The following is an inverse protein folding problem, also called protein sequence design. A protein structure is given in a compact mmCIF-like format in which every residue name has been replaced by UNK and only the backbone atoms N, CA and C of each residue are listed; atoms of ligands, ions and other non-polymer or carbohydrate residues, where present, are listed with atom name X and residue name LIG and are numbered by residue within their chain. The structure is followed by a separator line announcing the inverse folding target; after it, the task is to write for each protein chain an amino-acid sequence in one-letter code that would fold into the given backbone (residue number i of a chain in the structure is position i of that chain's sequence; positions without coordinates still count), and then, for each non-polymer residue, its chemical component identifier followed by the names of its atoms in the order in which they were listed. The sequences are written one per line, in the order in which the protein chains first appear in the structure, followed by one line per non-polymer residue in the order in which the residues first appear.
data_IF_956938515472
#
_entry.id   IF_956938515472
#
_cell.length_a   1.000
_cell.length_b   1.000
_cell.length_c   1.000
_cell.angle_alpha   90.00
_cell.angle_beta   90.00
_cell.angle_gamma   90.00
#
_symmetry.space_group_name_H-M   'P 1'
#
loop_
_entity.id
_entity.type
_entity.pdbx_description
1 polymer ?
#
# COMPACT_ATOMS: atom_id res chain seq x y z
N UNK A 1 -30.84 -6.40 -0.33
CA UNK A 1 -30.68 -6.29 1.07
C UNK A 1 -30.85 -7.92 1.82
N UNK A 2 -29.45 -8.79 1.09
CA UNK A 2 -29.57 -10.12 1.75
C UNK A 2 -28.43 -10.43 1.19
N UNK A 3 -27.02 -11.43 1.72
CA UNK A 3 -26.27 -12.39 1.67
C UNK A 3 -25.08 -11.15 0.84
N UNK A 4 -24.17 -10.68 1.75
CA UNK A 4 -23.02 -10.28 2.16
C UNK A 4 -22.48 -11.31 2.55
N UNK A 5 -21.95 -12.33 1.75
CA UNK A 5 -21.16 -13.54 1.85
C UNK A 5 -20.10 -13.39 2.87
N UNK A 6 -20.25 -13.99 4.11
CA UNK A 6 -19.27 -14.11 4.81
C UNK A 6 -17.42 -13.93 4.55
N UNK A 7 -17.12 -14.32 3.51
CA UNK A 7 -16.09 -14.74 2.10
C UNK A 7 -15.94 -12.92 1.48
N UNK A 8 -17.15 -11.85 1.47
CA UNK A 8 -16.63 -10.92 1.46
C UNK A 8 -16.06 -9.68 2.28
N UNK A 9 -16.48 -9.77 3.42
CA UNK A 9 -16.21 -9.59 4.45
C UNK A 9 -14.83 -9.83 4.51
N UNK A 10 -13.96 -11.05 4.58
CA UNK A 10 -12.43 -11.45 4.73
C UNK A 10 -11.97 -10.75 4.12
N UNK A 11 -12.21 -10.24 2.58
CA UNK A 11 -11.36 -9.40 1.85
C UNK A 11 -10.67 -8.37 2.08
N UNK A 12 -11.37 -7.26 2.89
CA UNK A 12 -10.76 -5.99 3.51
C UNK A 12 -9.68 -6.65 4.59
N UNK A 13 -9.53 -7.50 5.49
CA UNK A 13 -8.96 -8.56 6.83
C UNK A 13 -7.72 -8.86 5.62
N UNK A 14 -7.72 -9.54 4.58
CA UNK A 14 -6.70 -9.83 3.30
C UNK A 14 -5.99 -9.05 2.89
N UNK A 15 -6.81 -8.18 2.50
CA UNK A 15 -5.83 -6.54 2.60
C UNK A 15 -4.63 -6.06 3.22
N UNK A 16 -4.70 -6.29 4.61
CA UNK A 16 -4.14 -5.78 5.69
C UNK A 16 -2.72 -6.51 5.86
N UNK A 17 -2.81 -7.51 5.49
CA UNK A 17 -1.26 -8.59 5.17
C UNK A 17 -0.52 -7.95 4.39
N UNK A 18 -0.83 -7.47 3.19
CA UNK A 18 -0.14 -7.33 1.76
C UNK A 18 0.13 -5.76 2.48
N UNK A 19 -0.47 -4.70 2.86
CA UNK A 19 -0.36 -3.58 3.48
C UNK A 19 0.95 -3.74 4.72
N UNK A 20 0.41 -4.84 5.93
CA UNK A 20 1.69 -4.89 6.95
C UNK A 20 3.03 -5.31 6.28
N UNK A 21 2.81 -6.26 5.33
CA UNK A 21 4.28 -6.68 4.74
C UNK A 21 5.16 -5.34 4.19
N UNK A 22 4.36 -4.53 3.55
CA UNK A 22 4.64 -3.54 2.87
C UNK A 22 4.91 -2.43 3.72
N UNK A 23 4.63 -2.13 5.16
CA UNK A 23 5.11 -1.30 6.10
C UNK A 23 6.09 -1.95 6.37
N UNK A 24 5.86 -3.31 7.01
CA UNK A 24 7.46 -3.36 7.22
C UNK A 24 8.55 -3.60 6.22
N UNK A 25 8.71 -3.43 4.86
CA UNK A 25 9.55 -3.03 4.34
C UNK A 25 10.23 -1.75 4.05
N UNK A 26 9.00 -0.88 4.03
CA UNK A 26 9.75 0.30 4.44
C UNK A 26 10.59 0.85 5.69
N UNK A 27 10.54 0.04 6.56
CA UNK A 27 11.10 0.28 8.00
C UNK A 27 12.43 -0.38 8.26
N UNK A 28 13.39 0.59 8.11
CA UNK A 28 14.94 -0.06 7.92
C UNK A 28 15.38 -0.84 9.18
N UNK A 29 16.10 -1.89 9.17
CA UNK A 29 16.07 -2.55 10.00
C UNK A 29 14.87 -3.64 10.84
N UNK A 30 13.93 -3.62 10.26
CA UNK A 30 12.48 -4.45 10.69
C UNK A 30 12.85 -5.96 10.92
N UNK A 31 13.62 -6.47 9.51
CA UNK A 31 14.38 -7.72 9.94
C UNK A 31 14.98 -8.20 11.26
N UNK A 32 15.40 -7.48 11.66
CA UNK A 32 15.66 -7.55 13.26
C UNK A 32 14.57 -8.07 14.50
N UNK A 33 13.49 -7.33 14.02
CA UNK A 33 12.27 -6.77 15.66
C UNK A 33 11.79 -7.77 15.21
N UNK A 34 11.63 -9.08 14.49
CA UNK A 34 10.13 -10.01 14.45
C UNK A 34 9.79 -11.54 14.99
N UNK A 35 9.37 -11.73 16.09
CA UNK A 35 9.15 -13.27 16.03
C UNK A 35 8.33 -13.75 15.05
N UNK A 36 7.63 -14.95 15.22
CA UNK A 36 7.27 -16.32 14.62
C UNK A 36 5.95 -15.53 13.72
N UNK A 37 4.86 -14.92 14.97
CA UNK A 37 4.03 -14.64 13.86
C UNK A 37 3.89 -13.17 13.59
N UNK A 38 4.92 -12.14 13.68
CA UNK A 38 5.12 -10.82 13.00
C UNK A 38 5.76 -11.76 11.29
N UNK A 39 6.60 -12.66 11.61
CA UNK A 39 7.07 -13.46 9.85
C UNK A 39 5.65 -13.71 9.30
N UNK A 40 4.66 -14.54 10.00
CA UNK A 40 3.20 -15.21 9.52
C UNK A 40 2.72 -13.62 8.75
N UNK A 41 2.56 -12.94 9.79
CA UNK A 41 1.32 -11.48 9.24
C UNK A 41 1.84 -10.76 8.16
N UNK A 42 3.46 -10.53 8.29
CA UNK A 42 3.83 -9.43 7.29
C UNK A 42 4.88 -9.89 6.79
N UNK A 43 5.15 -11.37 6.14
CA UNK A 43 6.35 -12.04 5.92
C UNK A 43 5.60 -11.17 4.05
N UNK A 44 7.30 -11.76 3.60
CA UNK A 44 7.51 -11.53 1.95
C UNK A 44 6.47 -12.15 1.17
N UNK A 45 5.69 -13.08 1.25
CA UNK A 45 4.88 -14.09 0.65
C UNK A 45 3.70 -13.04 0.20
N UNK A 46 3.14 -11.84 1.19
CA UNK A 46 2.20 -11.46 1.28
C UNK A 46 2.22 -10.17 0.29
N UNK A 47 3.45 -10.38 -0.44
CA UNK A 47 3.73 -8.96 -1.59
C UNK A 47 3.86 -9.60 -2.97
N UNK A 48 3.54 -10.97 -2.63
CA UNK A 48 3.00 -11.51 -4.25
C UNK A 48 2.00 -11.13 -4.66
N UNK A 49 0.85 -10.51 -3.70
CA UNK A 49 -0.61 -10.24 -4.41
C UNK A 49 -0.77 -8.74 -4.87
N UNK A 50 0.48 -8.13 -4.63
CA UNK A 50 0.75 -6.61 -4.98
C UNK A 50 1.03 -6.30 -6.25
N UNK A 51 1.80 -7.50 -7.04
CA UNK A 51 2.09 -7.35 -8.41
C UNK A 51 0.84 -7.51 -9.30
N UNK A 52 -0.73 -8.05 -8.93
CA UNK A 52 -1.63 -7.71 -9.28
C UNK A 52 -2.40 -6.34 -8.87
N UNK A 53 -2.47 -5.90 -7.59
CA UNK A 53 -3.23 -4.86 -6.96
C UNK A 53 -2.64 -3.62 -7.67
N UNK A 54 -1.27 -3.26 -7.28
CA UNK A 54 -1.14 -2.33 -7.87
C UNK A 54 -0.78 -1.61 -9.08
N UNK A 55 -0.96 -2.55 -9.68
CA UNK A 55 -1.25 -2.14 -11.27
C UNK A 55 -2.47 -1.89 -11.65
N UNK A 56 -3.48 -2.63 -11.44
CA UNK A 56 -4.90 -2.61 -10.88
C UNK A 56 -5.27 -1.36 -10.85
N UNK A 57 -4.98 -1.14 -9.56
CA UNK A 57 -5.28 0.44 -8.87
C UNK A 57 -4.83 1.49 -9.18
N UNK A 58 -3.73 1.16 -10.38
CA UNK A 58 -3.09 2.75 -10.89
C UNK A 58 -3.68 2.68 -12.09
N UNK A 59 -4.33 1.91 -12.75
CA UNK A 59 -5.10 1.30 -14.60
C UNK A 59 -6.44 2.03 -14.20
N UNK A 60 -6.93 2.19 -12.90
CA UNK A 60 -8.32 2.26 -12.40
C UNK A 60 -8.03 3.38 -11.81
N UNK A 61 -7.62 4.38 -11.43
CA UNK A 61 -7.40 5.44 -11.60
C UNK A 61 -6.84 6.15 -12.52
N UNK A 62 -6.09 6.17 -13.44
CA UNK A 62 -5.98 6.79 -14.92
C UNK A 62 -7.15 6.27 -15.48
N UNK A 63 -8.04 5.27 -15.84
CA UNK A 63 -9.47 5.60 -16.11
C UNK A 63 -10.45 6.21 -15.62
N UNK A 64 -9.90 7.13 -14.73
CA UNK A 64 -11.19 7.68 -13.77
C UNK A 64 -12.23 7.10 -13.48
N UNK A 65 -11.73 5.82 -12.90
CA UNK A 65 -12.46 4.94 -11.96
C UNK A 65 -12.51 4.76 -10.70
N UNK A 66 -10.99 5.01 -9.99
CA UNK A 66 -10.93 5.20 -8.71
C UNK A 66 -10.63 6.24 -8.49
N UNK A 67 -10.76 7.07 -7.43
CA UNK A 67 -10.17 7.94 -7.19
C UNK A 67 -8.28 7.38 -6.12
N UNK A 68 -7.49 8.41 -6.25
CA UNK A 68 -6.62 8.72 -5.50
C UNK A 68 -6.42 8.30 -3.71
N UNK A 69 -7.65 9.28 -3.88
CA UNK A 69 -7.83 10.06 -2.29
C UNK A 69 -8.41 8.39 -1.21
N UNK A 70 -7.84 7.47 -0.62
CA UNK A 70 -8.50 6.73 -0.11
C UNK A 70 -9.77 6.90 0.47
N UNK A 71 -10.09 8.07 1.10
CA UNK A 71 -11.26 8.51 1.78
C UNK A 71 -12.58 8.35 0.67
N UNK A 72 -12.04 9.08 -0.47
CA UNK A 72 -12.96 9.57 -1.60
C UNK A 72 -13.09 8.38 -2.24
N UNK A 73 -12.36 7.43 -2.36
CA UNK A 73 -13.01 5.75 -3.23
C UNK A 73 -13.43 5.13 -1.96
N UNK A 74 -13.33 5.22 -0.84
CA UNK A 74 -14.13 4.40 0.52
C UNK A 74 -15.83 4.87 0.08
N UNK A 75 -16.17 5.94 0.20
CA UNK A 75 -17.48 6.76 0.38
C UNK A 75 -18.26 6.22 -1.19
N UNK A 76 -17.30 6.56 -2.40
CA UNK A 76 -18.02 6.00 -3.68
C UNK A 76 -18.46 4.76 -3.56
N UNK A 77 -17.52 3.63 -3.20
CA UNK A 77 -17.70 2.53 -3.56
C UNK A 77 -18.48 1.89 -2.40
N UNK A 78 -18.71 2.37 -0.68
CA UNK A 78 -19.66 1.81 -0.06
C UNK A 78 -21.10 2.21 -0.74
N UNK A 79 -21.08 3.44 -1.23
CA UNK A 79 -22.61 3.49 -1.79
C UNK A 79 -22.82 2.24 -2.88
N UNK A 80 -22.28 1.47 -3.67
CA UNK A 80 -22.25 1.09 -5.06
C UNK A 80 -21.98 -0.41 -4.63
N UNK A 81 -21.23 -0.65 -3.69
CA UNK A 81 -21.08 -2.32 -3.65
C UNK A 81 -20.60 -2.57 -2.49
N UNK A 82 -21.20 -1.67 -0.96
CA UNK A 82 -21.15 -2.01 0.34
C UNK A 82 -19.86 -2.15 1.15
N UNK A 83 -20.07 -1.66 2.12
CA UNK A 83 -18.85 -1.38 3.10
C UNK A 83 -17.40 -2.44 3.08
N UNK A 84 -17.68 -3.69 2.71
CA UNK A 84 -16.46 -4.22 2.79
C UNK A 84 -15.64 -3.77 1.84
N UNK A 85 -16.12 -3.52 0.56
CA UNK A 85 -15.91 -3.55 -1.34
C UNK A 85 -15.14 -2.29 -0.67
N UNK A 86 -15.62 -0.82 -0.11
CA UNK A 86 -15.32 0.11 -0.42
C UNK A 86 -13.94 -0.12 0.61
N UNK A 87 -13.67 -0.37 1.96
CA UNK A 87 -12.54 -0.47 2.51
C UNK A 87 -11.77 -1.36 1.59
N UNK A 88 -12.17 -2.53 1.26
CA UNK A 88 -11.46 -3.48 0.66
C UNK A 88 -10.13 -2.33 -0.37
N UNK A 89 -11.00 -1.69 -1.46
CA UNK A 89 -10.49 -1.00 -2.46
C UNK A 89 -9.37 -0.02 -1.24
N UNK A 90 -9.75 1.11 -0.52
CA UNK A 90 -9.56 2.06 -0.02
C UNK A 90 -7.76 1.67 0.23
N UNK A 91 -7.75 0.07 1.72
CA UNK A 91 -6.81 -0.14 1.28
C UNK A 91 -5.58 -0.73 0.29
N UNK A 92 -6.12 -0.88 -0.92
CA UNK A 92 -5.68 -1.11 -1.66
C UNK A 92 -5.38 0.22 -2.99
N UNK A 93 -5.48 1.28 -2.14
CA UNK A 93 -5.49 2.51 -2.73
C UNK A 93 -4.33 3.19 -2.14
N UNK A 94 -4.28 2.92 -0.73
CA UNK A 94 -3.30 2.95 0.52
C UNK A 94 -1.96 2.76 0.09
N UNK A 95 -2.08 1.40 -0.42
CA UNK A 95 -1.21 0.26 -0.43
C UNK A 95 -0.63 0.69 -1.83
N UNK A 96 -1.41 0.81 -2.68
CA UNK A 96 -0.48 1.15 -4.49
C UNK A 96 -0.12 2.43 -4.55
N UNK A 97 -0.50 3.50 -3.69
CA UNK A 97 0.10 4.92 -3.13
C UNK A 97 1.78 5.04 -2.63
N UNK A 98 1.59 4.01 -1.04
CA UNK A 98 2.85 3.90 -0.73
C UNK A 98 3.91 2.68 -1.14
N UNK A 99 3.73 2.39 -2.45
CA UNK A 99 4.28 1.46 -3.53
C UNK A 99 4.79 2.52 -4.41
N UNK A 100 3.83 3.15 -4.93
CA UNK A 100 4.62 4.55 -5.87
C UNK A 100 5.55 5.20 -5.10
N UNK A 101 5.24 5.51 -4.04
CA UNK A 101 6.52 6.36 -3.02
C UNK A 101 7.71 5.36 -2.82
N UNK A 102 7.37 3.86 -2.51
CA UNK A 102 8.54 3.53 -2.07
C UNK A 102 9.09 2.84 -3.01
N UNK A 103 8.76 2.28 -4.47
CA UNK A 103 9.43 1.78 -5.82
C UNK A 103 10.64 2.31 -6.22
N UNK A 104 10.77 3.92 -6.05
CA UNK A 104 11.86 4.51 -6.80
C UNK A 104 13.01 4.29 -5.84
N UNK A 105 13.22 4.53 -4.64
CA UNK A 105 14.03 4.34 -3.41
C UNK A 105 14.60 2.45 -3.48
N UNK A 106 13.49 1.80 -3.54
CA UNK A 106 13.57 0.01 -3.94
C UNK A 106 14.48 -0.24 -5.17
N UNK A 107 14.43 0.55 -6.04
CA UNK A 107 15.29 0.73 -7.38
C UNK A 107 16.36 0.87 -7.06
N UNK A 108 16.31 2.22 -6.69
CA UNK A 108 18.11 2.55 -7.04
C UNK A 108 18.52 1.32 -5.48
N UNK A 109 18.50 1.34 -4.58
CA UNK A 109 19.08 0.18 -3.67
C UNK A 109 18.98 -1.41 -4.06
N UNK A 110 18.31 -1.81 -5.11
CA UNK A 110 18.74 -3.24 -6.00
C UNK A 110 20.01 -3.07 -6.77
N UNK A 111 19.70 -1.61 -7.19
CA UNK A 111 21.26 -1.34 -8.46
C UNK A 111 22.08 -0.06 -8.21
N UNK A 112 22.36 -0.26 -6.73
CA UNK A 112 23.22 0.37 -6.11
C UNK A 112 24.53 -0.58 -5.87
N UNK A 113 25.53 -0.04 -5.40
CA UNK A 113 26.63 -0.89 -4.91
C UNK A 113 26.81 -1.63 -3.61
N UNK A 114 26.86 -3.16 -3.75
CA UNK A 114 27.02 -3.57 -2.35
C UNK A 114 27.62 -2.59 -1.01
N UNK A 115 28.65 -1.73 -0.99
CA UNK A 115 29.37 -1.37 -0.56
C UNK A 115 28.59 -0.11 0.13
N UNK A 116 27.87 0.57 -0.55
CA UNK A 116 27.00 1.72 -0.26
C UNK A 116 25.38 1.49 -0.02
N UNK A 117 25.65 0.17 -0.30
CA UNK A 117 23.61 0.17 0.04
C UNK A 117 23.20 0.47 1.93
N UNK A 118 24.38 0.26 2.31
CA UNK A 118 23.91 0.27 3.92
C UNK A 118 23.34 2.23 4.17
N UNK A 119 24.29 2.64 3.35
CA UNK A 119 23.99 4.28 3.10
C UNK A 119 22.38 4.76 2.20
N UNK A 120 22.47 3.99 1.26
CA UNK A 120 21.18 3.93 0.52
C UNK A 120 19.96 3.68 1.07
N UNK A 121 19.90 2.96 2.07
CA UNK A 121 18.86 2.60 2.52
C UNK A 121 18.34 3.46 3.49
N UNK A 122 18.88 4.65 3.40
CA UNK A 122 18.13 6.24 4.34
C UNK A 122 16.91 6.77 3.14
N UNK A 123 17.31 6.34 2.07
CA UNK A 123 16.80 6.81 1.05
C UNK A 123 14.98 6.15 1.13
N UNK A 124 14.62 5.26 1.60
CA UNK A 124 13.22 4.68 2.05
C UNK A 124 12.21 5.54 2.88
N UNK A 125 13.39 6.06 3.87
CA UNK A 125 12.07 6.89 5.03
C UNK A 125 12.27 8.12 4.01
N UNK A 126 13.24 9.15 3.45
CA UNK A 126 13.46 10.11 2.71
C UNK A 126 12.07 10.11 1.90
N UNK A 127 11.87 8.95 1.31
CA UNK A 127 11.14 9.08 0.10
C UNK A 127 9.86 9.02 0.03
N UNK A 128 9.62 8.25 1.22
CA UNK A 128 8.02 8.35 2.28
C UNK A 128 7.86 9.42 2.93
N UNK A 129 8.95 10.74 3.46
CA UNK A 129 8.26 11.76 3.53
C UNK A 129 7.91 12.35 2.47
N UNK A 130 8.67 12.62 1.69
CA UNK A 130 8.66 13.52 0.74
C UNK A 130 7.49 13.15 0.13
N UNK A 131 6.81 12.04 -0.40
CA UNK A 131 5.55 11.76 -0.87
C UNK A 131 3.96 12.06 0.28
N UNK A 132 4.45 11.71 1.10
CA UNK A 132 3.90 12.45 2.23
C UNK A 132 3.35 13.63 2.19
N UNK A 133 4.88 14.43 2.23
CA UNK A 133 4.69 15.91 1.95
C UNK A 133 3.91 16.30 0.62
N UNK A 134 4.05 15.82 -0.47
CA UNK A 134 3.55 15.89 -1.76
C UNK A 134 1.86 15.48 -1.50
N UNK A 135 1.48 14.35 -1.55
CA UNK A 135 0.20 13.93 -1.05
C UNK A 135 -0.50 15.27 -0.20
N UNK A 136 -0.07 15.57 1.05
CA UNK A 136 -0.67 16.37 1.63
C UNK A 136 -0.59 17.83 1.25
N UNK A 137 0.44 18.58 0.68
CA UNK A 137 0.29 19.67 -0.61
C UNK A 137 -0.89 18.99 -1.56
N UNK A 138 -1.78 18.13 -1.99
CA UNK A 138 -2.31 17.96 -3.17
C UNK A 138 -3.51 18.26 -2.02
N UNK A 139 -3.69 17.69 -1.11
CA UNK A 139 -4.72 17.50 -0.28
C UNK A 139 -5.21 19.01 0.31
N UNK A 140 -4.04 19.90 0.64
CA UNK A 140 -4.73 21.08 0.73
C UNK A 140 -4.26 22.31 -0.01
N UNK A 141 -4.32 22.11 -1.30
CA UNK A 141 -4.45 22.27 -2.96
C UNK A 141 -5.73 21.97 -3.23
N UNK A 142 -6.31 20.80 -3.20
CA UNK A 142 -7.63 20.44 -3.70
C UNK A 142 -8.53 20.71 -3.08
N UNK A 143 -8.55 21.14 -1.94
CA UNK A 143 -9.64 21.56 -0.65
C UNK A 143 -9.67 22.83 -0.51
#
# INVERSE_FOLDING_TARGET
MAGVNGFAALIPLLMLFPLAATIRQSWPGAERCGGRISNIISGPGWLVPLIFIVPMCIGLMMAGRLSPLPQHTYAVMTQSHGPATGLALALAVVTAELWLMLAPAMIVLRFADPARRAAMRGLIPLNLFLGLVFLAIILLVWN
#
